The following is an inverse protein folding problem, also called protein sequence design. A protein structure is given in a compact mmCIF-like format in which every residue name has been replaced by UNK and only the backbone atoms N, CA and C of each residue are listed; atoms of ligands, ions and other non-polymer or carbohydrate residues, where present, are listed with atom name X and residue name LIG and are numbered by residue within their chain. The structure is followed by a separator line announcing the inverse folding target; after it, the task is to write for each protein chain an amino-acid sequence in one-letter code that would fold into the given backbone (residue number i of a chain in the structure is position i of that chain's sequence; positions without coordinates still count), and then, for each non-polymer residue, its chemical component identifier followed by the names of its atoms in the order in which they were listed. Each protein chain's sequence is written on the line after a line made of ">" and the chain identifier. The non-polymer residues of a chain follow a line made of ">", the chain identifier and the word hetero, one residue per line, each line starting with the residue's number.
data_IF_540945264613
#
_entry.id   IF_540945264613
#
_cell.length_a   1.000
_cell.length_b   1.000
_cell.length_c   1.000
_cell.angle_alpha   90.00
_cell.angle_beta   90.00
_cell.angle_gamma   90.00
#
_symmetry.space_group_name_H-M   'P 1'
#
loop_
_entity.id
_entity.type
_entity.pdbx_description
1 polymer ?
#
# COMPACT_ATOMS: atom_id res chain seq x y z
N UNK A 1 22.98 40.63 -36.87
CA UNK A 1 24.26 40.31 -35.51
C UNK A 1 23.07 40.99 -34.11
N UNK A 2 22.46 39.94 -33.36
CA UNK A 2 22.53 40.53 -31.90
C UNK A 2 22.70 39.41 -30.88
N UNK A 3 23.23 39.68 -30.16
CA UNK A 3 23.76 39.18 -28.56
C UNK A 3 23.21 37.91 -28.39
N UNK A 4 23.58 36.80 -28.02
CA UNK A 4 23.10 35.86 -27.47
C UNK A 4 23.00 35.82 -26.07
N UNK A 5 21.71 35.57 -25.60
CA UNK A 5 21.49 35.94 -23.85
C UNK A 5 21.56 34.60 -23.55
N UNK A 6 22.79 34.87 -22.61
CA UNK A 6 23.17 33.84 -21.26
C UNK A 6 21.82 32.40 -20.90
N UNK A 7 22.41 31.33 -20.75
CA UNK A 7 21.65 30.29 -20.35
C UNK A 7 21.73 29.84 -19.02
N UNK A 8 20.61 30.79 -18.10
CA UNK A 8 21.05 30.92 -16.71
C UNK A 8 19.52 30.74 -16.28
N UNK A 9 18.41 30.76 -17.37
CA UNK A 9 17.43 31.26 -16.83
C UNK A 9 16.28 30.07 -17.24
N UNK A 10 16.44 28.54 -17.26
CA UNK A 10 15.41 27.55 -17.01
C UNK A 10 15.37 26.50 -16.23
N UNK A 11 15.56 26.50 -14.93
CA UNK A 11 15.48 25.92 -14.01
C UNK A 11 14.52 25.69 -12.79
N UNK A 12 13.53 26.35 -13.36
CA UNK A 12 11.86 26.98 -12.32
C UNK A 12 11.57 25.57 -12.42
N UNK A 13 11.57 24.21 -12.33
CA UNK A 13 11.06 23.16 -12.27
C UNK A 13 9.95 22.98 -10.80
N UNK A 14 8.83 22.40 -11.15
CA UNK A 14 7.55 22.27 -10.42
C UNK A 14 7.85 22.01 -9.14
N UNK A 15 7.19 22.76 -8.11
CA UNK A 15 7.21 22.41 -6.20
C UNK A 15 8.04 21.32 -6.01
N UNK A 16 7.15 20.34 -6.94
CA UNK A 16 6.72 18.28 -6.54
C UNK A 16 8.51 18.00 -7.59
N UNK A 17 8.93 18.70 -8.42
CA UNK A 17 10.73 18.54 -8.76
C UNK A 17 11.77 18.84 -7.88
N UNK A 18 11.13 19.87 -7.11
CA UNK A 18 12.48 20.64 -6.49
C UNK A 18 12.58 19.73 -5.29
N UNK A 19 11.23 19.26 -4.83
CA UNK A 19 11.11 18.53 -3.51
C UNK A 19 12.08 16.92 -3.51
N UNK A 20 11.50 16.25 -5.03
CA UNK A 20 12.29 15.00 -5.90
C UNK A 20 13.91 15.14 -5.53
N UNK A 21 14.41 16.44 -5.72
CA UNK A 21 15.84 16.57 -6.56
C UNK A 21 16.42 16.82 -4.51
N UNK A 22 15.58 17.14 -3.69
CA UNK A 22 15.85 17.75 -2.33
C UNK A 22 15.99 16.29 -1.91
N UNK A 23 14.91 15.46 -1.99
CA UNK A 23 15.11 13.49 -1.56
C UNK A 23 16.09 13.02 -1.79
N UNK A 24 16.25 13.05 -3.80
CA UNK A 24 17.52 12.83 -4.00
C UNK A 24 18.90 13.13 -3.28
N UNK A 25 19.24 14.54 -3.35
CA UNK A 25 20.26 14.88 -2.90
C UNK A 25 20.52 13.92 -0.93
N UNK A 26 19.52 14.16 -0.61
CA UNK A 26 19.24 13.92 0.98
C UNK A 26 19.92 12.42 1.06
N UNK A 27 19.28 11.51 0.35
CA UNK A 27 19.30 9.73 -0.18
C UNK A 27 20.86 10.04 -0.54
N UNK A 28 21.43 10.70 -1.39
CA UNK A 28 22.96 10.06 -1.93
C UNK A 28 23.99 10.75 -1.28
N UNK A 29 23.73 12.12 0.32
CA UNK A 29 24.95 12.29 1.10
C UNK A 29 24.62 10.95 1.72
N UNK A 30 23.68 10.35 2.53
CA UNK A 30 23.12 9.01 2.90
C UNK A 30 23.79 7.82 2.90
N UNK A 31 23.80 7.79 1.75
CA UNK A 31 24.64 6.33 1.30
C UNK A 31 25.80 6.39 0.70
N UNK A 32 26.09 7.73 0.59
CA UNK A 32 28.05 8.07 1.21
C UNK A 32 29.02 7.90 2.71
N UNK A 33 27.74 7.83 3.43
CA UNK A 33 27.75 8.15 4.79
C UNK A 33 28.24 6.72 5.03
N UNK A 34 27.20 5.62 4.91
CA UNK A 34 26.90 4.53 5.26
C UNK A 34 28.37 3.86 4.81
N UNK A 35 28.45 4.13 3.21
CA UNK A 35 29.74 2.99 2.62
C UNK A 35 31.15 3.19 3.34
N UNK A 36 31.08 4.57 3.95
CA UNK A 36 32.71 5.01 5.09
C UNK A 36 32.49 4.13 6.58
N UNK A 37 31.03 3.88 6.76
CA UNK A 37 30.98 3.13 8.13
C UNK A 37 30.88 1.58 7.68
N UNK A 38 30.58 0.63 6.37
CA UNK A 38 30.50 -0.55 6.74
C UNK A 38 32.42 -1.64 6.56
N UNK A 39 33.56 -0.03 6.61
CA UNK A 39 34.70 -0.63 6.68
C UNK A 39 34.88 -0.91 8.12
N UNK A 40 34.17 -0.85 9.37
CA UNK A 40 34.82 -1.22 10.16
C UNK A 40 33.69 -2.56 10.74
N UNK A 41 34.74 -3.46 11.68
CA UNK A 41 34.72 -4.38 11.75
C UNK A 41 33.22 -4.56 13.00
N UNK A 42 32.59 -5.36 12.75
CA UNK A 42 31.18 -6.04 13.71
C UNK A 42 31.28 -6.75 14.22
N UNK A 43 30.87 -6.87 16.42
CA UNK A 43 30.66 -7.71 16.48
C UNK A 43 29.20 -8.33 16.79
N UNK A 44 28.97 -9.83 17.02
CA UNK A 44 27.59 -10.43 17.21
C UNK A 44 26.47 -10.24 17.98
N UNK A 45 25.49 -9.94 17.89
CA UNK A 45 23.95 -9.84 18.48
C UNK A 45 23.22 -10.81 18.85
N UNK A 46 22.93 -11.63 19.56
CA UNK A 46 22.33 -12.42 20.13
C UNK A 46 20.60 -12.11 19.65
N UNK A 47 19.89 -12.84 19.59
CA UNK A 47 18.53 -13.13 18.95
C UNK A 47 17.70 -13.43 20.42
N UNK A 48 16.71 -12.66 20.78
CA UNK A 48 15.70 -13.10 22.09
C UNK A 48 14.37 -13.39 21.77
N UNK A 49 13.51 -14.45 21.73
CA UNK A 49 12.45 -14.47 21.02
C UNK A 49 11.50 -14.43 22.78
N UNK A 50 9.90 -13.78 22.37
CA UNK A 50 9.07 -14.13 23.08
C UNK A 50 7.76 -14.11 22.29
N UNK A 51 6.86 -15.33 22.90
CA UNK A 51 5.68 -15.54 22.23
C UNK A 51 4.56 -15.27 23.35
N UNK A 52 3.09 -15.68 23.20
CA UNK A 52 2.08 -16.35 23.93
C UNK A 52 1.45 -14.93 24.25
N UNK A 53 0.25 -14.76 24.48
CA UNK A 53 -1.12 -15.36 23.47
C UNK A 53 -2.57 -14.82 23.77
N UNK A 54 -3.14 -14.96 23.01
CA UNK A 54 -4.95 -15.65 23.61
C UNK A 54 -6.06 -14.84 24.44
N UNK A 55 -6.80 -14.20 23.43
CA UNK A 55 -8.14 -13.67 23.97
C UNK A 55 -9.27 -13.33 22.78
N UNK A 56 -9.83 -14.54 23.17
CA UNK A 56 -11.31 -14.69 22.48
C UNK A 56 -12.13 -13.94 22.95
N UNK A 57 -13.00 -13.00 21.76
CA UNK A 57 -14.50 -12.55 21.97
C UNK A 57 -14.95 -12.76 20.64
N UNK A 58 -16.19 -12.60 20.20
CA UNK A 58 -17.39 -13.29 18.87
C UNK A 58 -17.29 -11.67 18.05
N UNK A 59 -17.28 -11.88 16.98
CA UNK A 59 -18.02 -11.27 15.83
C UNK A 59 -18.07 -12.12 15.13
N UNK A 60 -19.01 -12.35 14.46
CA UNK A 60 -20.48 -12.70 13.25
C UNK A 60 -19.88 -12.71 12.03
N UNK A 61 -18.34 -12.77 11.12
CA UNK A 61 -17.61 -11.94 10.19
C UNK A 61 -16.76 -13.30 9.61
N UNK A 62 -17.54 -13.79 8.50
CA UNK A 62 -16.93 -14.85 7.83
C UNK A 62 -16.27 -16.02 8.34
N UNK A 63 -15.85 -16.13 9.42
CA UNK A 63 -15.56 -17.44 10.37
C UNK A 63 -15.16 -18.12 9.51
N UNK A 64 -13.61 -18.86 9.51
CA UNK A 64 -13.44 -19.93 8.87
C UNK A 64 -14.43 -21.38 9.84
N UNK A 65 -14.71 -22.10 8.50
CA UNK A 65 -14.72 -23.36 9.36
C UNK A 65 -13.83 -23.85 10.01
N UNK A 66 -14.27 -24.32 11.71
CA UNK A 66 -13.24 -24.83 12.45
C UNK A 66 -14.03 -26.50 12.48
N UNK A 67 -12.63 -27.50 12.81
CA UNK A 67 -13.14 -28.73 12.71
C UNK A 67 -14.06 -29.11 13.49
N UNK A 68 -14.38 -28.70 14.58
CA UNK A 68 -15.83 -29.05 15.32
C UNK A 68 -17.31 -28.96 14.38
N UNK A 69 -17.09 -27.50 13.50
CA UNK A 69 -18.12 -27.47 12.79
C UNK A 69 -18.39 -28.68 11.56
N UNK A 70 -16.66 -28.52 11.09
CA UNK A 70 -16.37 -29.56 9.93
C UNK A 70 -17.07 -30.90 10.28
N UNK A 71 -16.60 -31.65 11.65
CA UNK A 71 -17.23 -33.03 12.07
C UNK A 71 -18.70 -33.18 12.29
N UNK A 72 -19.63 -31.91 12.89
CA UNK A 72 -20.63 -31.72 13.15
C UNK A 72 -21.44 -32.24 11.27
N UNK A 73 -21.04 -31.15 10.56
CA UNK A 73 -21.61 -31.29 9.30
C UNK A 73 -21.05 -32.77 9.12
N UNK A 74 -20.43 -33.31 8.98
CA UNK A 74 -19.94 -34.89 8.71
C UNK A 74 -21.01 -35.57 9.14
N UNK A 75 -21.33 -34.99 10.29
CA UNK A 75 -22.33 -35.94 11.22
C UNK A 75 -23.60 -35.86 10.67
N UNK A 76 -24.21 -34.91 10.72
CA UNK A 76 -25.43 -34.24 10.15
C UNK A 76 -25.93 -34.87 8.51
N UNK A 77 -24.60 -34.64 7.72
CA UNK A 77 -24.94 -34.80 6.41
C UNK A 77 -24.57 -36.83 6.09
N UNK A 78 -24.03 -37.46 6.93
CA UNK A 78 -24.25 -39.11 7.25
C UNK A 78 -25.82 -39.44 7.64
N UNK A 79 -26.47 -38.30 8.84
CA UNK A 79 -27.23 -38.72 9.42
C UNK A 79 -28.76 -38.14 8.75
N UNK A 80 -28.87 -37.54 7.89
CA UNK A 80 -29.58 -36.75 6.81
C UNK A 80 -29.84 -37.05 5.34
N UNK A 81 -28.69 -36.99 4.89
CA UNK A 81 -28.36 -37.39 3.62
C UNK A 81 -28.13 -35.71 2.82
N UNK A 82 -27.40 -35.94 1.83
CA UNK A 82 -26.54 -34.68 1.14
C UNK A 82 -27.73 -33.87 0.64
N UNK A 83 -28.97 -34.02 0.51
CA UNK A 83 -29.72 -33.19 0.05
C UNK A 83 -30.75 -32.43 0.91
N UNK A 84 -30.98 -32.86 2.28
CA UNK A 84 -31.50 -32.01 2.99
C UNK A 84 -30.89 -30.87 3.87
N UNK A 85 -29.97 -30.30 3.17
CA UNK A 85 -29.44 -28.65 3.31
C UNK A 85 -30.11 -28.38 4.06
N UNK A 86 -31.53 -27.97 4.17
CA UNK A 86 -32.10 -26.97 4.60
C UNK A 86 -32.15 -27.13 6.08
N UNK A 87 -32.35 -28.38 6.43
CA UNK A 87 -32.36 -28.87 8.07
C UNK A 87 -31.06 -28.76 8.40
N UNK A 88 -29.98 -28.90 7.88
CA UNK A 88 -28.96 -29.68 8.46
C UNK A 88 -28.04 -27.74 8.76
N UNK A 89 -28.65 -26.78 8.12
CA UNK A 89 -28.23 -25.77 8.30
C UNK A 89 -28.92 -25.14 9.37
N UNK A 90 -30.30 -25.31 10.22
CA UNK A 90 -30.84 -24.83 11.55
C UNK A 90 -29.97 -25.72 11.98
N UNK A 91 -28.95 -26.13 12.81
CA UNK A 91 -27.71 -26.93 13.35
C UNK A 91 -26.75 -25.88 13.40
N UNK A 92 -26.68 -24.47 12.45
CA UNK A 92 -25.94 -23.76 12.49
C UNK A 92 -25.89 -22.65 12.78
N UNK A 93 -25.85 -22.27 14.03
CA UNK A 93 -26.53 -20.70 13.99
C UNK A 93 -25.56 -19.43 13.01
N UNK A 94 -24.65 -19.79 12.47
CA UNK A 94 -23.67 -18.85 11.64
C UNK A 94 -23.93 -18.68 10.22
N UNK A 95 -24.11 -20.19 9.34
CA UNK A 95 -24.42 -20.59 8.64
C UNK A 95 -25.18 -20.98 7.73
N UNK A 96 -25.62 -20.20 6.87
CA UNK A 96 -26.39 -20.97 5.49
C UNK A 96 -26.53 -22.05 5.26
N UNK A 97 -27.58 -22.87 4.62
CA UNK A 97 -27.92 -23.95 3.59
C UNK A 97 -26.95 -23.78 2.20
N UNK A 98 -26.61 -22.77 1.72
CA UNK A 98 -25.55 -23.01 0.79
C UNK A 98 -24.44 -22.76 1.26
N UNK A 99 -24.04 -22.57 2.18
CA UNK A 99 -22.47 -22.60 2.80
C UNK A 99 -22.10 -23.99 3.74
N UNK A 100 -23.20 -24.92 4.19
CA UNK A 100 -22.83 -25.90 4.42
C UNK A 100 -22.63 -26.94 3.05
N UNK A 101 -23.34 -26.54 2.40
CA UNK A 101 -23.21 -27.55 1.22
C UNK A 101 -21.94 -27.48 0.41
N UNK A 102 -21.62 -26.31 -0.07
CA UNK A 102 -20.42 -25.51 -0.07
C UNK A 102 -18.89 -26.03 0.49
N UNK A 103 -19.31 -26.31 1.79
CA UNK A 103 -18.35 -26.56 2.80
C UNK A 103 -18.57 -28.15 2.53
N UNK A 104 -19.60 -28.50 2.82
CA UNK A 104 -18.85 -30.08 2.50
C UNK A 104 -18.60 -30.69 1.11
N UNK A 105 -19.19 -30.07 -0.08
CA UNK A 105 -19.31 -31.03 -1.30
C UNK A 105 -17.47 -30.38 -1.98
N UNK A 106 -17.16 -29.14 -1.51
CA UNK A 106 -15.50 -28.98 -1.80
C UNK A 106 -14.64 -29.48 -0.96
N UNK A 107 -14.90 -29.68 0.24
CA UNK A 107 -13.99 -29.34 1.08
C UNK A 107 -14.00 -31.08 2.50
N UNK A 108 -15.04 -31.76 2.78
CA UNK A 108 -15.37 -32.61 3.56
C UNK A 108 -16.06 -33.85 3.17
N UNK A 109 -16.40 -33.87 1.53
CA UNK A 109 -16.85 -34.88 0.86
C UNK A 109 -16.00 -36.39 0.79
N UNK A 110 -16.33 -37.37 0.91
CA UNK A 110 -15.53 -38.58 1.36
C UNK A 110 -14.97 -38.80 -0.29
N UNK A 111 -15.61 -38.31 -0.84
CA UNK A 111 -15.02 -38.55 -2.16
C UNK A 111 -13.94 -37.47 -2.62
N UNK A 112 -13.42 -36.54 -1.82
CA UNK A 112 -11.98 -36.08 -1.67
C UNK A 112 -10.99 -36.80 -0.53
N UNK A 113 -10.85 -37.96 0.36
CA UNK A 113 -10.36 -38.28 0.98
C UNK A 113 -9.42 -39.04 0.65
N UNK A 114 -9.15 -39.20 -0.88
CA UNK A 114 -8.43 -39.67 -1.66
C UNK A 114 -7.30 -38.83 -2.40
N UNK A 115 -7.81 -37.22 -2.42
CA UNK A 115 -6.89 -36.33 -2.63
C UNK A 115 -5.30 -36.07 -2.67
N UNK A 116 -4.88 -36.63 -3.56
CA UNK A 116 -3.32 -36.62 -3.39
C UNK A 116 -2.50 -34.64 -4.42
N UNK A 117 -1.78 -34.44 -3.79
CA UNK A 117 -1.13 -32.85 -4.46
C UNK A 117 -1.51 -32.91 -6.45
N UNK A 118 -1.49 -31.97 -6.84
CA UNK A 118 -1.62 -31.88 -8.10
C UNK A 118 -0.27 -32.21 -8.86
N UNK A 119 -0.02 -33.45 -9.73
CA UNK A 119 0.57 -33.82 -10.46
C UNK A 119 0.71 -33.21 -11.96
N UNK A 120 1.85 -33.59 -12.59
CA UNK A 120 1.94 -33.03 -13.69
C UNK A 120 1.34 -33.70 -14.81
N UNK A 121 0.87 -34.73 -14.63
CA UNK A 121 0.23 -36.06 -15.49
C UNK A 121 -1.15 -35.40 -14.91
N UNK A 122 -1.54 -34.86 -14.07
CA UNK A 122 -2.91 -33.88 -13.62
C UNK A 122 -3.27 -32.86 -14.40
N UNK A 123 -2.26 -32.07 -14.65
CA UNK A 123 -2.15 -30.95 -15.22
C UNK A 123 -2.12 -30.98 -16.99
N UNK A 124 -1.76 -32.18 -17.30
CA UNK A 124 -1.82 -32.09 -19.05
C UNK A 124 -3.02 -32.78 -18.88
N UNK A 125 -3.87 -33.68 -18.35
CA UNK A 125 -5.08 -33.88 -18.29
C UNK A 125 -6.12 -32.72 -18.36
N UNK A 126 -5.99 -31.81 -17.13
CA UNK A 126 -6.96 -31.16 -16.97
C UNK A 126 -6.55 -29.92 -18.43
N UNK A 127 -5.56 -29.83 -18.93
CA UNK A 127 -5.53 -28.78 -20.09
C UNK A 127 -6.57 -29.30 -21.33
N UNK A 128 -6.18 -30.78 -21.27
CA UNK A 128 -6.90 -31.44 -22.54
C UNK A 128 -8.20 -31.88 -22.24
N UNK A 129 -9.19 -32.04 -21.01
CA UNK A 129 -10.42 -31.71 -20.48
C UNK A 129 -11.13 -30.32 -20.89
N UNK A 130 -10.34 -29.28 -20.47
CA UNK A 130 -10.32 -27.97 -20.59
C UNK A 130 -10.87 -27.30 -22.23
N UNK A 131 -10.04 -28.34 -23.07
CA UNK A 131 -10.21 -28.06 -24.62
C UNK A 131 -11.53 -28.83 -25.18
N UNK A 132 -12.05 -30.06 -24.44
CA UNK A 132 -13.00 -30.44 -24.80
C UNK A 132 -14.51 -30.02 -24.40
N UNK A 133 -14.58 -29.81 -22.53
CA UNK A 133 -15.60 -29.80 -21.99
C UNK A 133 -15.46 -27.95 -21.49
N UNK A 134 -14.28 -27.64 -21.62
CA UNK A 134 -14.52 -25.97 -21.52
C UNK A 134 -14.84 -25.73 -19.98
N UNK A 135 -16.29 -25.28 -19.57
CA UNK A 135 -16.69 -25.08 -18.27
C UNK A 135 -17.12 -26.06 -17.47
N UNK A 136 -17.40 -26.93 -18.08
CA UNK A 136 -18.13 -28.04 -17.53
C UNK A 136 -17.02 -28.72 -16.02
N UNK A 137 -16.98 -27.89 -14.95
CA UNK A 137 -16.24 -28.14 -14.04
C UNK A 137 -16.32 -29.67 -13.71
N UNK A 138 -17.86 -29.69 -12.98
CA UNK A 138 -18.26 -31.34 -12.72
C UNK A 138 -17.97 -32.30 -13.34
N UNK A 139 -18.50 -32.76 -14.93
CA UNK A 139 -17.89 -33.71 -15.44
C UNK A 139 -16.02 -33.61 -15.76
N UNK A 140 -15.95 -32.75 -15.47
CA UNK A 140 -14.02 -32.80 -15.14
C UNK A 140 -13.59 -33.17 -14.26
N UNK A 141 -14.28 -33.02 -12.60
CA UNK A 141 -14.30 -34.05 -11.88
C UNK A 141 -14.50 -35.04 -11.29
N UNK A 142 -15.16 -35.49 -12.49
CA UNK A 142 -15.35 -37.08 -12.23
C UNK A 142 -14.33 -37.58 -12.87
N UNK A 143 -13.58 -37.07 -13.84
CA UNK A 143 -12.07 -37.57 -13.96
C UNK A 143 -10.91 -37.67 -13.04
N UNK A 144 -10.76 -36.99 -11.91
CA UNK A 144 -9.84 -37.23 -11.04
C UNK A 144 -10.55 -37.27 -9.76
N UNK A 145 -9.93 -38.74 -9.42
CA UNK A 145 -10.25 -39.01 -8.15
C UNK A 145 -9.97 -38.41 -7.02
N UNK A 146 -10.86 -37.71 -5.93
CA UNK A 146 -10.11 -36.84 -4.85
C UNK A 146 -10.29 -35.31 -5.24
N UNK A 147 -10.94 -34.91 -6.08
CA UNK A 147 -11.01 -33.73 -6.63
C UNK A 147 -12.50 -33.20 -6.80
N UNK A 148 -12.64 -31.59 -6.36
CA UNK A 148 -14.05 -31.32 -6.71
C UNK A 148 -14.01 -30.30 -7.34
N UNK A 149 -15.28 -29.69 -8.30
CA UNK A 149 -15.26 -29.09 -9.43
C UNK A 149 -14.65 -27.77 -9.36
N UNK A 150 -14.96 -27.10 -8.30
CA UNK A 150 -14.15 -25.93 -7.58
C UNK A 150 -12.72 -26.14 -7.80
N UNK A 151 -11.96 -27.46 -7.50
CA UNK A 151 -10.44 -27.60 -7.07
C UNK A 151 -10.11 -27.23 -8.71
N UNK A 152 -11.00 -28.09 -9.46
CA UNK A 152 -10.24 -28.40 -10.89
C UNK A 152 -10.71 -27.03 -11.52
N UNK A 153 -11.33 -26.38 -11.30
CA UNK A 153 -11.48 -25.18 -11.81
C UNK A 153 -10.76 -24.19 -11.45
N UNK A 154 -10.26 -23.82 -10.24
CA UNK A 154 -9.29 -23.04 -9.36
C UNK A 154 -7.71 -23.58 -10.29
N UNK A 155 -7.34 -24.92 -10.49
CA UNK A 155 -5.96 -25.77 -10.90
C UNK A 155 -6.16 -25.04 -12.58
N UNK A 156 -7.36 -25.38 -13.48
CA UNK A 156 -7.37 -24.83 -15.03
C UNK A 156 -6.91 -23.18 -14.55
N UNK A 157 -7.47 -22.05 -14.16
CA UNK A 157 -7.26 -21.03 -13.92
C UNK A 157 -5.82 -20.49 -14.28
N UNK A 158 -5.18 -21.29 -12.77
CA UNK A 158 -4.05 -21.14 -12.17
C UNK A 158 -2.99 -21.78 -13.36
N UNK A 159 -3.31 -22.52 -13.99
CA UNK A 159 -2.67 -23.44 -15.11
C UNK A 159 -1.82 -22.45 -16.46
N UNK A 160 -3.55 -21.71 -16.53
CA UNK A 160 -3.84 -20.73 -17.98
C UNK A 160 -2.40 -19.66 -17.17
N UNK A 161 -2.52 -18.87 -16.26
CA UNK A 161 -2.00 -17.48 -15.54
C UNK A 161 -0.37 -18.15 -15.74
N UNK A 162 0.10 -18.95 -15.58
CA UNK A 162 0.99 -19.71 -15.59
C UNK A 162 1.81 -19.62 -17.15
N UNK A 163 1.01 -19.92 -18.08
CA UNK A 163 1.11 -20.39 -19.30
C UNK A 163 1.19 -19.18 -19.66
N UNK A 164 0.44 -18.10 -19.45
CA UNK A 164 0.92 -16.80 -19.75
C UNK A 164 2.57 -15.90 -19.26
N UNK A 165 2.65 -16.15 -17.87
CA UNK A 165 3.93 -15.68 -17.30
C UNK A 165 4.83 -16.56 -17.86
N UNK A 166 4.81 -17.56 -18.93
CA UNK A 166 6.21 -18.20 -19.65
C UNK A 166 6.17 -17.87 -21.42
N UNK A 167 4.95 -16.88 -21.58
CA UNK A 167 5.79 -16.82 -22.91
C UNK A 167 6.99 -15.54 -22.62
N UNK A 168 7.59 -15.96 -23.72
CA UNK A 168 9.16 -15.00 -23.38
C UNK A 168 8.76 -13.48 -23.79
N UNK A 169 9.07 -13.25 -22.49
CA UNK A 169 8.61 -11.48 -22.57
C UNK A 169 10.65 -11.61 -22.85
N UNK A 170 10.62 -10.76 -24.48
CA UNK A 170 11.94 -10.50 -24.64
C UNK A 170 13.16 -9.72 -23.83
N UNK A 171 12.55 -9.27 -22.38
CA UNK A 171 13.61 -8.87 -21.38
C UNK A 171 13.66 -9.74 -20.24
N UNK A 172 13.79 -10.70 -20.12
CA UNK A 172 14.14 -11.39 -18.79
C UNK A 172 14.87 -10.72 -17.54
N UNK A 173 15.78 -9.85 -18.12
CA UNK A 173 16.68 -9.05 -17.11
C UNK A 173 15.97 -8.17 -16.33
N UNK A 174 14.55 -7.91 -16.25
CA UNK A 174 14.16 -6.69 -15.34
C UNK A 174 12.71 -7.85 -14.89
N UNK A 175 12.90 -8.34 -13.71
CA UNK A 175 11.52 -8.45 -12.89
C UNK A 175 11.41 -6.99 -12.57
N UNK A 176 10.48 -6.88 -13.03
CA UNK A 176 9.55 -5.54 -12.87
C UNK A 176 9.36 -5.42 -10.98
N UNK A 177 10.17 -4.15 -10.60
CA UNK A 177 9.88 -3.86 -8.90
C UNK A 177 8.17 -4.20 -8.67
N UNK A 178 7.63 -4.38 -7.48
CA UNK A 178 6.26 -4.61 -7.30
C UNK A 178 5.53 -3.39 -7.78
N UNK A 179 5.01 -3.90 -9.03
CA UNK A 179 4.49 -2.51 -9.84
C UNK A 179 3.34 -1.78 -9.34
N UNK A 180 3.65 -0.36 -8.91
CA UNK A 180 2.70 0.37 -8.46
C UNK A 180 1.28 0.21 -9.70
N UNK A 181 0.33 0.65 -9.35
CA UNK A 181 -0.97 1.01 -9.66
C UNK A 181 -0.68 1.93 -10.38
N UNK A 182 -0.82 1.96 -11.72
CA UNK A 182 -1.12 3.20 -13.11
C UNK A 182 -2.29 3.46 -12.84
N UNK A 183 -2.56 4.74 -13.46
CA UNK A 183 -3.79 5.39 -13.60
C UNK A 183 -5.06 4.18 -14.44
N UNK A 184 -4.34 4.22 -15.50
CA UNK A 184 -4.99 3.46 -16.39
C UNK A 184 -5.48 1.70 -16.07
N UNK A 185 -5.07 1.32 -15.10
CA UNK A 185 -5.39 0.48 -14.71
C UNK A 185 -6.22 0.52 -13.44
N UNK A 186 -6.28 1.29 -12.96
CA UNK A 186 -7.23 1.75 -11.64
C UNK A 186 -8.66 1.69 -12.80
N UNK A 187 -8.44 3.09 -13.47
CA UNK A 187 -10.22 2.99 -14.50
C UNK A 187 -10.32 1.88 -15.25
N UNK A 188 -9.74 0.68 -15.72
CA UNK A 188 -10.02 0.00 -16.36
C UNK A 188 -10.37 -1.32 -15.19
N UNK A 189 -10.05 -1.46 -13.91
CA UNK A 189 -10.17 -1.64 -12.92
C UNK A 189 -11.98 -1.65 -12.53
N UNK A 190 -11.99 -0.48 -12.37
CA UNK A 190 -13.03 0.75 -12.21
C UNK A 190 -14.33 0.13 -12.85
N UNK A 191 -14.09 0.00 -14.32
CA UNK A 191 -14.74 -0.32 -15.58
C UNK A 191 -15.45 -1.78 -15.27
N UNK A 192 -14.09 -2.31 -14.91
CA UNK A 192 -14.41 -3.95 -15.21
C UNK A 192 -15.28 -4.35 -13.54
N UNK A 193 -15.56 -3.48 -12.35
CA UNK A 193 -16.22 -3.44 -11.43
C UNK A 193 -17.35 -3.16 -11.55
N UNK A 194 -17.58 -2.00 -12.23
CA UNK A 194 -19.24 -1.29 -12.27
C UNK A 194 -20.13 -2.51 -13.36
N UNK A 195 -19.28 -2.67 -14.29
CA UNK A 195 -20.16 -4.17 -15.53
C UNK A 195 -20.02 -4.88 -15.09
N UNK A 196 -19.55 -5.85 -14.27
CA UNK A 196 -19.45 -7.46 -13.98
C UNK A 196 -19.57 -7.09 -12.08
N UNK A 197 -19.59 -6.30 -11.20
CA UNK A 197 -19.80 -6.04 -9.55
C UNK A 197 -18.07 -6.40 -9.39
N UNK A 198 -18.74 -6.06 -7.82
CA UNK A 198 -17.33 -6.43 -6.65
C UNK A 198 -16.99 -7.82 -6.40
N UNK A 199 -17.58 -8.78 -7.37
CA UNK A 199 -18.14 -9.99 -6.49
C UNK A 199 -16.74 -11.30 -7.22
N UNK A 200 -17.03 -11.20 -9.47
CA UNK A 200 -15.99 -12.19 -9.59
C UNK A 200 -14.41 -11.48 -10.16
N UNK A 201 -13.41 -11.51 -8.81
CA UNK A 201 -12.58 -10.69 -9.29
C UNK A 201 -11.40 -12.14 -10.10
N UNK A 202 -11.65 -13.26 -10.17
CA UNK A 202 -11.01 -14.06 -11.00
C UNK A 202 -10.84 -13.58 -12.42
N UNK A 203 -12.37 -12.98 -13.06
CA UNK A 203 -12.77 -12.66 -14.28
C UNK A 203 -12.03 -11.39 -14.15
N UNK A 204 -12.19 -10.71 -13.17
CA UNK A 204 -11.78 -8.99 -13.45
C UNK A 204 -10.30 -8.96 -13.87
N UNK A 205 -9.30 -9.88 -13.04
CA UNK A 205 -8.21 -10.21 -13.20
C UNK A 205 -7.50 -10.43 -14.63
N UNK A 206 -8.53 -11.52 -15.11
CA UNK A 206 -8.14 -12.12 -16.55
C UNK A 206 -8.19 -10.92 -17.48
N UNK A 207 -8.74 -9.83 -17.03
CA UNK A 207 -8.91 -8.73 -18.16
C UNK A 207 -7.42 -7.52 -17.80
N UNK A 208 -6.61 -7.92 -16.48
CA UNK A 208 -5.91 -6.91 -16.16
C UNK A 208 -4.17 -7.76 -16.21
N UNK A 209 -3.52 -7.77 -17.20
CA UNK A 209 -2.65 -8.66 -17.03
C UNK A 209 -1.71 -8.04 -16.50
N UNK A 210 -0.73 -8.96 -15.78
CA UNK A 210 -0.08 -9.34 -14.70
C UNK A 210 -0.61 -8.35 -13.11
N UNK A 211 -1.59 -8.72 -12.90
CA UNK A 211 -2.84 -8.47 -11.84
C UNK A 211 -3.26 -9.80 -11.62
N UNK A 212 -3.12 -9.97 -10.26
CA UNK A 212 -4.15 -10.89 -9.07
C UNK A 212 -5.38 -10.30 -9.14
N UNK A 213 -6.12 -11.56 -8.84
CA UNK A 213 -7.35 -11.34 -8.24
C UNK A 213 -7.76 -10.49 -7.00
N UNK A 214 -6.63 -11.10 -6.05
CA UNK A 214 -6.24 -10.43 -4.68
C UNK A 214 -5.71 -9.48 -4.48
N UNK A 215 -5.08 -8.94 -5.67
CA UNK A 215 -4.60 -7.61 -6.09
C UNK A 215 -5.15 -6.78 -5.95
N UNK A 216 -6.74 -7.04 -7.46
CA UNK A 216 -7.12 -6.07 -7.62
C UNK A 216 -8.75 -5.90 -6.61
N UNK A 217 -8.70 -7.25 -5.93
CA UNK A 217 -9.60 -7.02 -4.48
C UNK A 217 -9.48 -5.48 -4.02
N UNK A 218 -8.47 -6.07 -3.69
CA UNK A 218 -7.75 -5.43 -2.52
C UNK A 218 -7.14 -3.82 -3.08
N UNK A 219 -6.95 -3.95 -4.42
CA UNK A 219 -6.75 -1.92 -5.23
C UNK A 219 -8.60 -1.83 -4.83
N UNK A 220 -9.31 -2.62 -5.33
CA UNK A 220 -10.88 -1.78 -4.74
C UNK A 220 -11.50 -1.30 -3.44
N UNK A 221 -10.92 -2.18 -2.48
CA UNK A 221 -11.64 -2.24 -1.73
C UNK A 221 -10.68 -1.25 -0.96
N UNK A 222 -9.19 -1.29 -1.14
CA UNK A 222 -8.42 0.11 -0.27
C UNK A 222 -8.87 1.23 -0.71
N UNK A 223 -9.45 1.36 -2.29
CA UNK A 223 -8.56 2.83 -2.71
C UNK A 223 -9.91 3.27 -3.73
N UNK A 224 -10.25 2.37 -4.60
CA UNK A 224 -11.20 2.99 -5.69
C UNK A 224 -13.10 2.38 -5.44
N UNK A 225 -12.88 1.81 -4.68
CA UNK A 225 -14.63 1.93 -3.51
C UNK A 225 -14.85 3.44 -3.19
N UNK A 226 -15.99 3.60 -4.33
CA UNK A 226 -17.03 4.94 -3.82
C UNK A 226 -16.81 5.24 -2.81
N UNK A 227 -16.91 4.57 -1.67
CA UNK A 227 -17.92 4.51 -0.59
C UNK A 227 -16.31 4.81 0.16
N UNK A 228 -14.75 4.59 0.38
CA UNK A 228 -13.55 5.21 0.61
C UNK A 228 -13.40 6.41 -0.01
N UNK A 229 -13.60 7.41 1.09
CA UNK A 229 -12.78 8.99 1.31
C UNK A 229 -10.93 8.64 0.98
N UNK A 230 -11.19 9.18 -0.43
CA UNK A 230 -9.48 9.01 -0.91
C UNK A 230 -9.05 10.52 -0.38
N UNK A 231 -7.77 9.97 -0.12
CA UNK A 231 -6.49 10.51 0.27
C UNK A 231 -6.66 11.46 1.71
N UNK A 232 -6.00 12.13 1.88
CA UNK A 232 -6.16 13.21 3.12
C UNK A 232 -7.06 14.03 3.51
N UNK A 233 -8.51 13.18 3.28
CA UNK A 233 -9.54 14.37 3.42
C UNK A 233 -9.50 14.67 4.84
N UNK A 234 -9.43 15.52 4.91
CA UNK A 234 -9.60 16.28 6.46
C UNK A 234 -10.63 15.30 7.23
N UNK A 235 -9.71 14.93 8.52
CA UNK A 235 -10.12 14.24 9.31
C UNK A 235 -11.06 15.86 10.05
N UNK A 236 -12.66 15.32 10.82
CA UNK A 236 -13.50 16.22 11.64
C UNK A 236 -13.00 15.70 12.57
N UNK A 237 -13.38 16.35 13.47
CA UNK A 237 -13.48 16.75 15.11
C UNK A 237 -14.20 15.26 15.61
N UNK A 238 -15.40 14.96 14.54
CA UNK A 238 -16.19 13.81 14.91
C UNK A 238 -15.91 12.68 14.86
N UNK A 239 -15.15 12.66 13.55
CA UNK A 239 -14.26 11.51 13.45
C UNK A 239 -12.99 11.16 14.10
N UNK A 240 -12.68 12.15 15.04
CA UNK A 240 -10.89 12.01 16.04
C UNK A 240 -11.66 11.39 17.31
N UNK A 241 -12.70 12.05 17.62
CA UNK A 241 -13.33 12.03 18.46
C UNK A 241 -13.83 9.89 18.55
N UNK A 242 -14.57 9.93 18.02
CA UNK A 242 -14.52 8.97 17.36
C UNK A 242 -13.73 7.66 16.97
N UNK A 243 -12.35 7.98 16.71
CA UNK A 243 -11.50 7.26 16.35
C UNK A 243 -10.56 6.90 18.23
N UNK A 244 -10.42 8.04 18.79
CA UNK A 244 -10.02 8.00 19.87
C UNK A 244 -10.84 7.12 20.92
N UNK A 245 -12.20 6.96 20.99
CA UNK A 245 -13.08 6.25 21.97
C UNK A 245 -13.32 4.84 21.58
N UNK A 246 -13.15 4.49 20.28
CA UNK A 246 -12.66 3.18 19.80
C UNK A 246 -11.36 2.58 19.83
N UNK A 247 -10.51 3.45 19.62
CA UNK A 247 -9.08 3.37 20.31
C UNK A 247 -9.42 2.82 22.03
N UNK A 248 -9.70 3.36 22.73
CA UNK A 248 -9.94 3.26 24.41
C UNK A 248 -10.41 1.64 24.35
N UNK A 249 -12.10 1.51 23.83
CA UNK A 249 -12.57 0.60 24.07
C UNK A 249 -12.04 -0.51 23.28
N UNK A 250 -11.44 -0.71 22.19
CA UNK A 250 -10.94 -2.00 21.30
C UNK A 250 -9.92 -2.43 20.88
N UNK A 251 -9.13 -1.40 21.60
CA UNK A 251 -7.59 -1.25 21.45
C UNK A 251 -6.82 -0.89 19.72
N UNK A 252 -5.93 -1.08 19.33
CA UNK A 252 -5.57 -0.71 18.45
C UNK A 252 -5.69 -1.74 16.82
N UNK A 253 -6.90 -1.77 17.13
CA UNK A 253 -7.60 -2.76 15.84
C UNK A 253 -8.15 -1.72 14.59
N UNK A 254 -7.13 -1.14 13.83
CA UNK A 254 -7.31 -0.37 13.16
C UNK A 254 -8.90 -1.00 11.46
N UNK A 255 -8.69 -2.32 11.68
CA UNK A 255 -9.36 -2.77 10.70
C UNK A 255 -11.05 -2.95 11.45
N UNK A 256 -11.19 -2.81 12.75
CA UNK A 256 -12.51 -3.00 13.45
C UNK A 256 -12.75 -1.24 13.45
N UNK A 257 -12.15 -0.76 13.61
CA UNK A 257 -12.56 0.39 14.35
C UNK A 257 -12.61 1.25 13.38
N UNK A 258 -12.07 1.44 11.88
CA UNK A 258 -12.87 1.37 10.42
C UNK A 258 -13.68 1.23 10.25
N UNK A 259 -14.73 -0.03 10.75
CA UNK A 259 -15.86 -0.02 10.42
C UNK A 259 -17.05 1.09 11.48
N UNK A 260 -16.40 1.78 12.45
CA UNK A 260 -17.10 2.42 12.42
C UNK A 260 -17.29 3.84 12.13
N UNK A 261 -16.14 4.33 11.33
CA UNK A 261 -15.82 5.34 10.50
C UNK A 261 -16.03 5.82 9.04
N UNK A 262 -17.48 5.86 8.87
CA UNK A 262 -17.85 6.01 6.92
C UNK A 262 -16.86 6.29 6.40
N UNK A 263 -16.42 5.34 5.36
CA UNK A 263 -15.62 4.88 4.65
C UNK A 263 -13.75 5.48 4.37
N UNK A 264 -13.88 5.67 5.62
CA UNK A 264 -12.23 5.67 6.47
C UNK A 264 -11.93 4.12 6.38
N UNK A 265 -10.60 3.89 6.22
CA UNK A 265 -9.99 2.39 6.10
C UNK A 265 -9.07 2.65 7.36
N UNK A 266 -8.73 1.05 7.74
CA UNK A 266 -7.78 0.45 8.59
C UNK A 266 -6.37 1.56 8.69
N UNK A 267 -5.99 1.41 7.40
CA UNK A 267 -4.68 1.99 7.41
C UNK A 267 -4.93 3.67 7.85
N UNK A 268 -5.77 4.06 7.31
CA UNK A 268 -6.16 5.90 7.70
C UNK A 268 -6.41 6.12 8.88
N UNK A 269 -7.13 5.51 9.43
CA UNK A 269 -7.07 5.36 10.94
C UNK A 269 -5.49 5.55 11.86
N UNK A 270 -5.04 4.24 11.36
CA UNK A 270 -3.72 4.30 11.99
C UNK A 270 -3.01 5.45 11.85
N UNK A 271 -2.63 5.61 10.76
CA UNK A 271 -1.89 6.96 10.46
C UNK A 271 -2.60 8.57 11.30
N UNK A 272 -3.91 8.47 11.67
CA UNK A 272 -4.24 9.63 12.11
C UNK A 272 -4.54 9.85 13.21
N UNK A 273 -4.03 8.40 13.93
CA UNK A 273 -3.96 7.80 15.55
C UNK A 273 -2.53 8.42 15.72
N UNK A 274 -1.60 7.56 14.89
CA UNK A 274 -0.04 7.45 15.53
C UNK A 274 0.29 8.94 15.57
N UNK A 275 0.33 9.64 14.54
CA UNK A 275 0.50 11.16 13.88
C UNK A 275 -0.08 12.46 14.64
N UNK A 276 -1.34 11.84 15.50
CA UNK A 276 -1.87 13.31 15.89
C UNK A 276 -2.78 12.67 16.92
N UNK A 277 -3.37 11.59 17.35
CA UNK A 277 -4.54 11.57 18.07
C UNK A 277 -3.81 10.68 19.58
N UNK A 278 -2.53 10.15 19.50
CA UNK A 278 -1.75 9.43 20.47
C UNK A 278 -1.83 10.09 21.38
N UNK A 279 -2.25 10.04 22.60
CA UNK A 279 -1.64 11.32 24.08
C UNK A 279 -0.51 11.36 24.18
N UNK A 280 0.79 10.40 23.90
CA UNK A 280 1.58 10.56 23.78
C UNK A 280 2.62 11.25 23.11
N UNK A 281 1.73 11.87 21.95
CA UNK A 281 2.41 12.86 21.08
C UNK A 281 2.15 14.55 21.71
N UNK A 282 3.48 14.49 21.97
CA UNK A 282 3.71 16.31 22.02
C UNK A 282 3.35 17.41 20.44
N UNK A 283 2.69 17.69 20.75
CA UNK A 283 2.13 19.10 20.06
C UNK A 283 2.53 20.40 20.07
N UNK A 284 3.35 20.56 20.66
CA UNK A 284 3.81 21.92 20.99
C UNK A 284 5.02 22.37 20.20
N UNK A 285 5.67 23.68 20.20
CA UNK A 285 6.38 24.04 19.26
C UNK A 285 8.00 23.40 19.76
N UNK A 286 8.59 23.10 18.37
CA UNK A 286 9.87 22.67 18.90
C UNK A 286 10.93 23.62 19.50
N UNK A 287 11.76 22.74 20.67
CA UNK A 287 12.55 23.68 21.91
C UNK A 287 13.92 23.33 20.93
N UNK A 288 14.80 24.80 21.10
CA UNK A 288 16.26 24.72 20.59
C UNK A 288 17.00 23.20 21.32
N UNK A 289 16.63 22.27 22.25
CA UNK A 289 16.82 21.03 22.85
C UNK A 289 17.13 19.91 21.99
N UNK A 290 15.40 19.62 21.15
CA UNK A 290 14.89 19.13 20.55
C UNK A 290 15.61 19.30 19.44
N UNK A 291 15.92 20.64 18.51
CA UNK A 291 16.42 20.68 17.66
C UNK A 291 18.37 20.56 17.28
N UNK A 292 18.61 20.77 18.72
CA UNK A 292 19.72 20.09 18.97
C UNK A 292 20.19 18.23 18.91
N UNK A 293 19.67 18.16 19.15
CA UNK A 293 19.05 16.19 19.11
C UNK A 293 18.74 16.14 18.26
N UNK A 294 17.90 16.70 17.53
CA UNK A 294 17.74 16.48 16.33
C UNK A 294 18.65 16.63 14.93
N UNK A 295 19.33 18.00 14.89
CA UNK A 295 20.48 17.96 14.50
C UNK A 295 21.73 16.98 14.26
N UNK A 296 22.08 16.73 15.47
CA UNK A 296 23.29 15.28 15.73
C UNK A 296 22.50 14.08 14.95
N UNK A 297 21.29 13.74 15.75
CA UNK A 297 20.75 12.16 15.34
C UNK A 297 20.34 12.05 13.77
N UNK A 298 20.37 13.47 12.65
CA UNK A 298 20.12 13.35 11.64
C UNK A 298 21.48 13.05 10.70
N UNK A 299 22.46 14.04 11.24
CA UNK A 299 24.00 13.60 10.98
C UNK A 299 24.44 12.10 11.31
N UNK A 300 23.68 11.33 12.51
CA UNK A 300 24.84 9.98 12.61
C UNK A 300 23.41 9.12 12.41
N UNK A 301 22.27 8.93 11.85
CA UNK A 301 21.36 8.22 11.32
C UNK A 301 20.72 8.56 10.06
N UNK A 302 21.18 9.42 9.55
CA UNK A 302 20.42 10.48 8.35
C UNK A 302 18.66 10.16 7.89
N UNK A 303 17.92 9.26 6.98
CA UNK A 303 16.66 9.79 6.84
C UNK A 303 15.89 8.67 7.45
N UNK A 304 16.37 7.56 8.33
CA UNK A 304 16.13 6.97 9.71
C UNK A 304 15.18 7.43 10.62
N UNK A 305 13.96 8.01 9.93
CA UNK A 305 12.97 9.09 11.18
C UNK A 305 12.41 8.18 12.13
N UNK A 306 11.97 6.96 11.79
CA UNK A 306 11.99 5.91 13.44
C UNK A 306 12.88 6.27 14.39
N UNK A 307 14.40 5.69 14.11
CA UNK A 307 15.12 6.34 14.84
C UNK A 307 15.55 7.45 15.40
N UNK A 308 15.32 8.51 14.58
CA UNK A 308 15.30 9.35 15.06
C UNK A 308 14.55 9.80 16.48
N UNK A 309 12.77 9.66 15.94
CA UNK A 309 11.35 9.85 16.57
C UNK A 309 12.24 8.85 17.76
N UNK A 310 12.96 7.76 18.34
CA UNK A 310 13.17 7.73 19.13
C UNK A 310 14.30 8.42 20.32
N UNK A 311 14.73 8.85 19.73
CA UNK A 311 15.12 9.86 20.77
C UNK A 311 14.75 10.99 20.92
N UNK A 312 13.52 11.41 20.44
CA UNK A 312 12.53 12.77 20.69
C UNK A 312 11.47 12.21 21.43
N UNK A 313 11.63 11.88 22.81
CA UNK A 313 10.08 11.40 23.55
C UNK A 313 9.07 12.58 22.97
N UNK A 314 7.84 12.05 22.66
CA UNK A 314 6.63 12.40 21.93
C UNK A 314 6.59 13.43 20.44
N UNK A 315 7.36 12.73 20.17
CA UNK A 315 7.95 13.39 18.39
C UNK A 315 7.79 12.17 17.49
N UNK A 316 6.67 12.02 17.51
CA UNK A 316 6.34 10.79 15.51
C UNK A 316 7.21 10.71 14.61
N UNK A 317 7.99 10.08 14.22
CA UNK A 317 8.40 9.87 13.42
C UNK A 317 8.37 10.76 11.68
N UNK A 318 6.78 10.74 11.76
CA UNK A 318 6.12 12.04 10.85
C UNK A 318 6.29 13.64 11.12
N UNK A 319 6.36 13.57 12.86
CA UNK A 319 6.63 15.27 12.82
C UNK A 319 7.98 15.39 12.95
N UNK A 320 9.60 14.67 13.12
CA UNK A 320 10.55 14.86 13.37
C UNK A 320 10.81 14.77 11.33
N UNK A 321 10.25 14.13 10.30
CA UNK A 321 10.65 14.18 9.29
C UNK A 321 9.86 15.79 8.44
N UNK A 322 8.26 15.74 9.16
CA UNK A 322 7.79 17.23 8.69
C UNK A 322 8.89 18.48 8.84
N UNK A 323 9.39 18.27 10.51
CA UNK A 323 10.24 19.60 11.14
C UNK A 323 11.57 20.35 9.78
N UNK A 324 12.47 18.79 9.91
CA UNK A 324 13.70 18.73 9.37
C UNK A 324 13.30 19.40 7.64
N UNK A 325 12.46 18.63 6.75
CA UNK A 325 12.05 19.33 5.69
C UNK A 325 11.90 20.70 6.10
N UNK A 326 11.02 21.40 7.01
CA UNK A 326 10.47 22.53 6.62
C UNK A 326 11.78 23.66 7.31
N UNK A 327 12.00 23.28 8.39
CA UNK A 327 13.62 23.80 8.58
C UNK A 327 14.74 24.35 7.59
N UNK A 328 14.77 22.98 6.63
CA UNK A 328 15.43 23.36 5.18
C UNK A 328 15.36 23.68 4.24
N UNK A 329 13.74 23.60 4.21
CA UNK A 329 12.78 24.59 2.87
C UNK A 329 13.16 26.21 3.16
N UNK A 330 12.82 26.36 4.92
CA UNK A 330 12.91 27.55 5.05
C UNK A 330 14.84 28.18 4.93
N UNK A 331 15.54 27.16 5.35
CA UNK A 331 16.98 28.11 5.59
C UNK A 331 17.75 28.72 3.84
N UNK A 332 16.94 27.35 3.22
CA UNK A 332 17.82 27.64 1.54
C UNK A 332 16.33 28.67 0.79
N UNK A 333 15.53 29.07 1.00
CA UNK A 333 14.84 30.13 1.20
C UNK A 333 15.55 31.54 1.38
N UNK A 334 15.65 31.45 2.84
CA UNK A 334 16.34 32.78 3.33
C UNK A 334 17.40 32.88 2.49
N UNK A 335 18.58 31.62 2.34
CA UNK A 335 19.93 31.67 1.80
C UNK A 335 19.77 32.57 -0.35
N UNK A 336 18.84 31.64 -0.41
CA UNK A 336 18.05 32.48 -1.85
C UNK A 336 17.52 34.00 -1.67
N UNK A 337 17.03 33.86 -0.96
CA UNK A 337 16.77 35.79 -0.76
C UNK A 337 17.88 36.63 -0.48
N UNK A 338 18.93 35.82 0.85
CA UNK A 338 20.12 37.00 0.71
C UNK A 338 21.40 36.79 -0.63
N UNK A 339 21.32 36.13 -1.17
CA UNK A 339 22.11 35.83 -2.57
C UNK A 339 21.43 36.98 -3.53
N UNK A 340 20.12 37.79 -3.86
CA UNK A 340 19.26 38.34 -4.57
C UNK A 340 19.98 39.71 -3.85
N UNK A 341 19.70 39.69 -2.58
CA UNK A 341 20.06 41.07 -1.93
C UNK A 341 21.99 41.66 -2.27
N UNK A 342 22.76 40.77 -2.42
CA UNK A 342 24.31 40.59 -2.72
C UNK A 342 24.52 40.59 -3.96
N UNK A 343 23.71 40.52 -5.27
CA UNK A 343 24.02 41.12 -6.87
C UNK A 343 23.13 42.30 -6.72
N UNK A 344 22.02 42.88 -6.41
CA UNK A 344 21.73 43.93 -6.15
C UNK A 344 23.05 44.86 -5.66
N UNK A 345 23.89 45.20 -4.66
CA UNK A 345 25.02 45.71 -4.07
C UNK A 345 25.66 45.74 -4.92
N UNK A 346 26.49 45.06 -5.82
CA UNK A 346 27.35 45.09 -6.52
C UNK A 346 26.70 46.12 -8.33
N UNK A 347 25.91 46.46 -8.14
CA UNK A 347 24.73 47.14 -9.21
C UNK A 347 24.94 48.91 -9.35
N UNK A 348 25.41 49.62 -8.31
CA UNK A 348 26.31 50.34 -7.96
C UNK A 348 27.10 51.06 -7.90
N UNK A 349 27.91 51.06 -9.17
CA UNK A 349 29.10 51.76 -9.58
C UNK A 349 29.89 51.85 -10.77
N UNK A 350 28.70 51.85 -11.64
CA UNK A 350 29.11 52.54 -13.08
C UNK A 350 28.77 54.04 -13.04
N UNK A 351 30.09 55.05 -13.13
CA UNK A 351 29.68 56.11 -13.42
C UNK A 351 29.17 56.58 -14.64
N UNK A 352 28.03 56.83 -15.19
CA UNK A 352 27.93 57.82 -16.34
C UNK A 352 28.53 58.62 -16.79
N UNK A 353 29.61 58.89 -17.35
CA UNK A 353 30.33 60.14 -17.97
C UNK A 353 29.97 60.02 -19.83
N UNK A 354 28.67 60.65 -19.62
CA UNK A 354 28.42 61.08 -20.97
C UNK A 354 29.43 62.27 -21.53
N UNK A 355 30.01 62.58 -22.41
CA UNK A 355 30.03 63.74 -23.33
C UNK A 355 28.93 64.91 -23.99
N UNK A 356 29.19 65.74 -23.59
CA UNK A 356 28.58 66.85 -24.27
C UNK A 356 29.00 67.38 -25.59
N UNK A 357 28.08 67.69 -26.66
CA UNK A 357 28.72 68.58 -27.84
C UNK A 357 27.29 69.22 -27.87
N UNK A 358 27.64 70.34 -28.25
CA UNK A 358 26.40 71.35 -28.14
C UNK A 358 26.07 71.60 -29.83
N UNK A 359 24.92 72.36 -30.27
CA UNK A 359 25.09 73.61 -30.22
C UNK A 359 23.69 74.39 -30.63
N UNK A 360 23.52 75.55 -30.06
CA UNK A 360 22.81 77.00 -30.24
C UNK A 360 22.09 77.56 -31.38
N UNK A 361 21.90 78.53 -32.15
CA UNK A 361 20.65 79.23 -31.01
C UNK A 361 19.88 80.11 -32.19
N UNK A 362 18.87 80.91 -31.23
CA UNK A 362 18.28 81.81 -31.89
C UNK A 362 17.28 82.75 -30.95
N UNK A 363 17.21 83.75 -30.73
CA UNK A 363 18.18 84.94 -30.60
C UNK A 363 17.50 86.13 -29.58
N UNK A 364 18.08 87.27 -29.39
CA UNK A 364 18.01 88.44 -29.42
C UNK A 364 19.29 88.98 -29.11
#
# INVERSE_FOLDING_TARGET
>A
MAPAASAVEREAGTKRQRIERLIQRGDLLANAQQERQSDAPSEPRTSSSRKASSAQVFTAKRSSWTPQEDAKLCKLVQQLGSCNWSEIATHFPARDRKRCRERFVNHLAPSLAASRGWSAADDEKLLQLQRTLHSQWSKMACQFAGRSAESVKNRCLLLARRAEDRRPSSDSRNRAPAQRWTAAEKDKLRTLVETNGAKNWLFIASQLPGRTDLQCLQQWHRTLDGKVVKGKGTWTEREDRLLMEKVEEIGRNWTQIAAFLPGRVGSQCRERFLNHLDPTINSAPWTAAEEAILTDAVEKYSTQWGLIAEKLPGRSDNAVKNHWYSRERRRMLDAASSSVQSSSLHSSSITCNLPHTGTHPVSS
#
